data_IF_009164360518
#
_entry.id   IF_009164360518
#
_cell.length_a   1.000
_cell.length_b   1.000
_cell.length_c   1.000
_cell.angle_alpha   90.00
_cell.angle_beta   90.00
_cell.angle_gamma   90.00
#
_symmetry.space_group_name_H-M   'P 1'
#
loop_
_entity.id
_entity.type
_entity.pdbx_description
1 polymer ?
#
# COMPACT_ATOMS: atom_id res chain seq x y z
N UNK A 1 -13.42 -2.21 6.81
CA UNK A 1 -12.41 -1.87 6.14
C UNK A 1 -12.79 -1.07 4.80
N UNK A 2 -11.44 -0.02 4.61
CA UNK A 2 -11.43 0.85 3.81
C UNK A 2 -10.05 0.33 2.93
N UNK A 3 -9.95 0.09 1.36
CA UNK A 3 -8.59 0.07 0.71
C UNK A 3 -7.95 -0.94 1.40
N UNK A 4 -8.37 -2.14 2.51
CA UNK A 4 -7.75 -3.26 2.91
C UNK A 4 -6.94 -2.99 3.96
N UNK A 5 -7.75 -1.44 4.96
CA UNK A 5 -7.16 -1.06 6.03
C UNK A 5 -8.33 -0.90 6.60
N UNK A 6 -8.37 -1.32 8.16
CA UNK A 6 -9.66 -1.50 9.48
C UNK A 6 -9.58 -0.19 9.94
N UNK A 7 -10.24 0.51 9.21
CA UNK A 7 -10.88 1.89 9.59
C UNK A 7 -12.33 1.91 8.60
N UNK A 8 -13.09 3.10 9.40
CA UNK A 8 -14.48 3.59 8.70
C UNK A 8 -14.45 4.70 8.44
N UNK A 9 -13.06 5.39 8.54
CA UNK A 9 -13.08 7.07 8.40
C UNK A 9 -11.90 7.20 6.66
N UNK A 10 -12.32 7.55 5.69
CA UNK A 10 -12.37 7.32 4.52
C UNK A 10 -11.02 8.12 4.36
N UNK A 11 -10.89 8.86 4.67
CA UNK A 11 -9.46 10.19 4.98
C UNK A 11 -8.08 9.63 5.89
N UNK A 12 -8.92 8.33 6.53
CA UNK A 12 -7.44 8.06 7.32
C UNK A 12 -7.08 6.15 5.90
N UNK A 13 -7.86 5.77 5.28
CA UNK A 13 -8.25 4.68 4.86
C UNK A 13 -6.98 5.74 3.76
N UNK A 14 -7.42 6.68 2.92
CA UNK A 14 -6.49 7.21 2.11
C UNK A 14 -5.44 7.60 2.02
N UNK A 15 -5.25 8.27 3.17
CA UNK A 15 -3.94 8.46 3.80
C UNK A 15 -2.76 7.30 3.90
N UNK A 16 -3.81 5.89 4.45
CA UNK A 16 -2.70 5.02 4.73
C UNK A 16 -2.39 4.37 3.50
N UNK A 17 -3.37 4.28 2.54
CA UNK A 17 -2.79 3.87 1.08
C UNK A 17 -1.81 4.20 0.39
N UNK A 18 -1.92 6.19 0.68
CA UNK A 18 -1.13 6.51 0.36
C UNK A 18 1.07 6.33 0.57
N UNK A 19 0.47 6.20 1.90
CA UNK A 19 1.77 5.65 2.72
C UNK A 19 2.81 4.28 2.53
N UNK A 20 1.41 3.04 2.20
CA UNK A 20 1.42 2.02 1.90
C UNK A 20 2.28 1.72 0.52
N UNK A 21 1.35 2.31 -0.26
CA UNK A 21 1.82 2.60 -1.79
C UNK A 21 3.52 2.75 -2.63
N UNK A 22 3.64 4.31 -1.31
CA UNK A 22 4.92 4.96 -1.57
C UNK A 22 5.87 3.67 -1.32
N UNK A 23 5.49 3.41 0.42
CA UNK A 23 6.54 2.50 0.72
C UNK A 23 6.81 1.02 0.15
N UNK A 24 5.89 0.40 -0.31
CA UNK A 24 5.86 -0.92 -1.01
C UNK A 24 6.76 -0.38 -2.72
N UNK A 25 6.34 0.62 -3.22
CA UNK A 25 7.00 0.92 -4.64
C UNK A 25 8.60 1.00 -4.10
N UNK A 26 9.48 1.60 -3.11
CA UNK A 26 10.48 1.85 -2.77
C UNK A 26 11.27 0.64 -3.47
N UNK A 27 12.64 0.96 -3.42
CA UNK A 27 13.72 0.67 -3.77
C UNK A 27 14.80 -0.17 -2.50
N UNK A 28 14.33 -1.61 -2.30
CA UNK A 28 14.73 -2.09 -1.61
C UNK A 28 15.81 -2.44 -1.26
N UNK A 29 16.92 -2.09 -2.01
CA UNK A 29 18.29 -2.43 -2.33
C UNK A 29 18.72 -0.93 -1.34
N UNK A 30 18.33 0.27 -1.39
CA UNK A 30 18.45 1.27 -0.60
C UNK A 30 17.98 2.31 0.41
N UNK A 31 16.70 1.61 0.52
CA UNK A 31 16.17 1.46 1.70
C UNK A 31 15.53 0.47 2.21
N UNK A 32 16.61 -0.28 3.29
CA UNK A 32 16.56 -1.87 3.57
C UNK A 32 15.32 -1.06 5.17
N UNK A 33 15.35 -2.96 5.62
CA UNK A 33 14.49 -2.76 6.68
C UNK A 33 15.30 -2.86 7.90
N UNK A 34 15.08 -2.03 8.63
CA UNK A 34 16.31 -1.87 10.00
C UNK A 34 14.78 -1.71 11.19
N UNK A 35 15.47 -1.92 12.76
CA UNK A 35 14.57 -2.06 13.93
C UNK A 35 14.28 -0.77 13.70
N UNK A 36 14.87 0.92 13.58
CA UNK A 36 14.05 2.04 13.37
C UNK A 36 13.62 2.81 12.38
N UNK A 37 13.50 2.42 11.01
CA UNK A 37 12.56 2.06 10.24
C UNK A 37 11.39 2.59 9.85
N UNK A 38 9.98 2.09 11.19
CA UNK A 38 9.12 2.74 11.53
C UNK A 38 8.92 3.83 12.00
N UNK A 39 10.14 4.10 12.72
CA UNK A 39 10.15 5.69 13.40
C UNK A 39 10.53 6.58 12.45
N UNK A 40 11.74 6.59 11.44
CA UNK A 40 12.06 7.16 10.43
C UNK A 40 11.07 8.03 9.33
N UNK A 41 10.14 6.25 9.01
CA UNK A 41 8.50 6.67 8.54
C UNK A 41 7.92 7.43 8.85
N UNK A 42 7.34 7.59 10.11
CA UNK A 42 6.55 8.05 10.83
C UNK A 42 7.42 9.53 10.74
N UNK A 43 8.27 9.94 10.80
CA UNK A 43 9.00 11.35 10.93
C UNK A 43 8.72 11.83 9.43
N UNK A 44 8.92 10.88 8.54
CA UNK A 44 9.10 11.28 7.11
C UNK A 44 7.75 11.72 6.80
N UNK A 45 6.63 11.18 7.12
CA UNK A 45 5.41 11.12 6.57
C UNK A 45 4.88 12.72 7.26
N UNK A 46 4.93 12.69 8.78
CA UNK A 46 4.55 13.79 9.69
C UNK A 46 5.00 15.29 8.76
N UNK A 47 6.34 14.94 8.45
CA UNK A 47 7.30 15.99 7.83
C UNK A 47 6.80 16.51 6.75
N UNK A 48 5.98 15.42 6.01
CA UNK A 48 6.20 15.50 4.42
C UNK A 48 4.21 16.13 4.22
N UNK A 49 3.36 15.82 5.31
CA UNK A 49 2.33 16.05 5.85
C UNK A 49 1.88 17.58 6.00
N UNK A 50 3.07 17.73 6.76
CA UNK A 50 3.19 19.15 7.31
C UNK A 50 3.44 20.46 5.94
N UNK A 51 4.55 19.61 5.26
CA UNK A 51 4.73 20.84 4.07
C UNK A 51 3.67 20.75 2.35
N UNK A 52 3.03 19.79 2.73
CA UNK A 52 2.37 19.38 2.14
C UNK A 52 1.11 20.16 1.95
N UNK A 53 0.57 20.97 0.31
CA UNK A 53 -0.47 21.52 0.47
C UNK A 53 -1.47 21.23 -0.73
N UNK A 54 -1.60 19.98 -1.17
CA UNK A 54 -1.79 18.61 -2.07
C UNK A 54 -1.46 17.50 -1.60
N UNK A 55 -2.15 16.76 -2.21
CA UNK A 55 -2.02 14.81 -1.97
C UNK A 55 -0.60 14.63 -2.97
N UNK A 56 -0.79 15.14 -4.28
CA UNK A 56 0.60 15.43 -5.37
C UNK A 56 1.86 15.56 -4.89
N UNK A 57 1.60 16.69 -4.15
CA UNK A 57 2.89 17.41 -3.55
C UNK A 57 3.62 16.53 -2.33
N UNK A 58 2.35 16.01 -1.71
CA UNK A 58 2.59 15.25 -0.66
C UNK A 58 3.59 13.48 -0.99
N UNK A 59 3.18 13.55 -2.16
CA UNK A 59 3.63 11.92 -2.27
C UNK A 59 4.63 12.66 -3.32
N UNK A 60 5.28 13.86 -3.98
CA UNK A 60 6.53 14.39 -4.18
C UNK A 60 7.66 14.42 -3.30
N UNK A 61 7.11 15.12 -1.86
CA UNK A 61 8.05 15.11 -0.78
C UNK A 61 8.18 14.01 -0.21
N UNK A 62 7.48 13.14 0.17
CA UNK A 62 7.77 11.56 0.63
C UNK A 62 8.68 10.49 0.26
N UNK A 63 7.69 10.46 -1.71
CA UNK A 63 8.67 9.67 -2.57
C UNK A 63 10.64 9.65 -2.47
N UNK A 64 11.15 10.56 -2.54
CA UNK A 64 12.88 10.68 -2.30
C UNK A 64 13.25 10.32 -0.92
N UNK A 65 12.25 10.32 -0.03
CA UNK A 65 12.99 9.63 1.43
C UNK A 65 12.46 8.22 2.05
N UNK A 66 11.97 7.83 1.33
CA UNK A 66 11.37 6.56 1.00
C UNK A 66 12.08 5.68 -0.31
N UNK A 67 13.32 6.48 -1.10
CA UNK A 67 13.85 5.90 -2.20
C UNK A 67 12.87 4.92 -2.88
N UNK A 68 11.78 5.66 -3.21
CA UNK A 68 10.89 5.40 -4.20
C UNK A 68 10.81 6.51 -5.28
N UNK A 69 11.05 5.81 -6.40
CA UNK A 69 11.43 6.59 -7.97
C UNK A 69 10.51 6.69 -8.78
N UNK A 70 9.06 5.61 -8.70
CA UNK A 70 7.98 6.01 -9.12
C UNK A 70 7.09 4.74 -8.55
N UNK A 71 5.64 5.51 -8.26
CA UNK A 71 4.55 4.81 -7.80
C UNK A 71 4.26 3.59 -8.04
N UNK A 72 4.72 2.42 -8.13
CA UNK A 72 3.64 1.35 -9.12
C UNK A 72 2.25 0.87 -8.82
N UNK A 73 1.75 1.26 -10.00
CA UNK A 73 0.24 0.89 -10.08
C UNK A 73 -0.04 -0.08 -9.35
N UNK A 74 0.43 -1.54 -9.56
CA UNK A 74 -0.06 -2.90 -8.24
C UNK A 74 -0.71 -2.46 -6.81
N UNK A 75 0.44 -1.43 -6.32
CA UNK A 75 0.41 -1.42 -5.00
C UNK A 75 -0.76 -0.03 -4.74
N UNK A 76 -0.80 0.56 -5.69
CA UNK A 76 -2.46 1.68 -5.57
C UNK A 76 -3.60 1.20 -6.43
N UNK A 77 -3.42 -0.38 -6.84
CA UNK A 77 -5.15 -0.81 -7.07
C UNK A 77 -5.58 -1.40 -6.00
N UNK A 78 -6.87 -0.45 -5.71
CA UNK A 78 -8.07 -0.33 -4.86
C UNK A 78 -8.89 -1.14 -5.82
N UNK A 79 -8.98 -2.47 -5.70
CA UNK A 79 -9.53 -3.24 -6.02
C UNK A 79 -11.12 -3.44 -5.04
N UNK A 80 -12.08 -2.71 -6.35
CA UNK A 80 -13.46 -2.44 -5.91
C UNK A 80 -14.10 -2.60 -4.25
N UNK A 81 -13.76 -3.80 -3.40
CA UNK A 81 -13.53 -4.00 -2.03
C UNK A 81 -12.43 -5.05 -1.43
N UNK A 82 -11.39 -4.39 -1.23
CA UNK A 82 -10.89 -4.75 0.02
C UNK A 82 -10.00 -5.76 -0.42
N UNK A 83 -10.18 -6.86 -0.98
CA UNK A 83 -9.77 -8.45 -1.13
C UNK A 83 -8.52 -8.64 -2.20
N UNK A 84 -7.96 -9.13 -1.88
CA UNK A 84 -7.11 -9.67 -3.42
C UNK A 84 -7.87 -11.09 -3.35
N UNK A 85 -8.76 -11.62 -4.11
CA UNK A 85 -9.24 -12.51 -4.24
C UNK A 85 -8.19 -13.66 -4.64
N UNK A 86 -7.74 -13.91 -3.62
CA UNK A 86 -6.63 -15.40 -3.81
C UNK A 86 -7.59 -16.32 -3.78
N UNK A 87 -8.46 -16.49 -4.87
CA UNK A 87 -9.54 -18.06 -5.06
C UNK A 87 -8.40 -19.60 -4.60
N UNK A 88 -8.53 -20.16 -4.25
CA UNK A 88 -7.34 -21.28 -4.13
C UNK A 88 -8.60 -22.43 -4.88
N UNK A 89 -7.76 -22.55 -6.41
CA UNK A 89 -8.15 -23.96 -6.89
C UNK A 89 -7.55 -24.95 -6.29
N UNK A 90 -8.48 -26.52 -5.87
CA UNK A 90 -7.91 -27.79 -5.89
C UNK A 90 -7.92 -28.21 -7.02
N UNK A 91 -6.44 -28.61 -7.71
CA UNK A 91 -6.34 -29.32 -8.88
C UNK A 91 -6.74 -30.83 -8.60
N UNK A 92 -7.47 -31.46 -9.69
CA UNK A 92 -8.04 -33.09 -9.41
C UNK A 92 -6.78 -34.02 -8.89
N UNK A 93 -5.49 -33.61 -8.88
CA UNK A 93 -4.24 -34.34 -8.58
C UNK A 93 -3.87 -34.16 -7.05
N UNK A 94 -4.69 -33.51 -6.78
CA UNK A 94 -4.74 -32.86 -4.99
C UNK A 94 -3.64 -31.57 -4.79
N UNK A 95 -2.73 -30.87 -5.89
CA UNK A 95 -2.03 -29.95 -5.97
C UNK A 95 -3.04 -28.83 -5.55
N UNK A 96 -2.52 -27.34 -4.51
CA UNK A 96 -3.11 -26.39 -4.67
C UNK A 96 -2.50 -25.79 -5.72
N UNK A 97 -3.41 -25.20 -6.47
CA UNK A 97 -2.58 -23.69 -7.38
C UNK A 97 -3.13 -22.95 -7.19
N UNK A 98 -2.37 -21.54 -6.69
CA UNK A 98 -2.49 -19.98 -6.46
C UNK A 98 -2.82 -19.47 -7.81
N UNK A 99 -4.43 -19.34 -8.35
CA UNK A 99 -4.19 -18.71 -9.52
C UNK A 99 -4.78 -17.11 -9.09
N UNK A 100 -4.23 -15.90 -9.82
CA UNK A 100 -4.46 -14.90 -9.64
C UNK A 100 -5.70 -14.34 -10.41
N UNK A 101 -7.13 -14.71 -10.08
CA UNK A 101 -7.79 -14.55 -10.94
C UNK A 101 -8.09 -12.99 -11.23
N UNK A 102 -7.43 -12.47 -12.92
CA UNK A 102 -7.63 -11.55 -13.26
C UNK A 102 -8.98 -11.40 -13.46
N UNK A 103 -9.93 -10.32 -12.53
CA UNK A 103 -11.01 -10.05 -12.92
C UNK A 103 -11.20 -9.19 -14.36
N UNK A 104 -12.50 -9.21 -14.53
CA UNK A 104 -12.95 -8.90 -16.24
C UNK A 104 -12.98 -7.35 -16.42
N UNK A 105 -12.38 -7.53 -17.69
CA UNK A 105 -11.78 -5.78 -18.48
C UNK A 105 -12.38 -4.65 -17.59
N UNK A 106 -13.42 -4.41 -16.74
CA UNK A 106 -13.94 -3.37 -15.73
C UNK A 106 -12.88 -2.74 -15.25
N UNK A 107 -11.91 -3.96 -14.57
CA UNK A 107 -10.77 -2.89 -13.63
C UNK A 107 -9.80 -2.90 -14.17
N UNK A 108 -9.65 -1.78 -14.47
CA UNK A 108 -8.44 -0.82 -15.60
C UNK A 108 -7.30 -0.69 -14.67
N UNK A 109 -6.07 -0.83 -14.54
CA UNK A 109 -5.04 -0.26 -13.29
C UNK A 109 -5.06 0.88 -13.04
N UNK A 110 -5.60 1.62 -12.14
CA UNK A 110 -6.06 3.14 -11.79
C UNK A 110 -5.10 3.46 -10.70
N UNK A 111 -4.20 4.74 -11.21
CA UNK A 111 -3.23 5.24 -10.51
C UNK A 111 -3.61 5.96 -9.47
N UNK A 112 -4.66 5.41 -8.80
CA UNK A 112 -5.51 6.11 -7.60
C UNK A 112 -6.28 7.61 -7.85
N UNK A 113 -6.37 7.96 -9.36
CA UNK A 113 -6.66 9.12 -10.11
C UNK A 113 -8.10 9.26 -9.65
N UNK A 114 -8.82 8.22 -8.96
CA UNK A 114 -10.16 8.41 -8.92
C UNK A 114 -10.73 8.82 -7.40
N UNK A 115 -9.70 7.96 -6.24
CA UNK A 115 -9.46 7.87 -5.07
C UNK A 115 -9.30 9.65 -4.38
N UNK A 116 -8.34 9.90 -5.10
CA UNK A 116 -7.49 11.21 -5.39
C UNK A 116 -8.25 12.51 -5.44
N UNK A 117 -9.21 12.22 -6.84
CA UNK A 117 -10.29 13.09 -7.26
C UNK A 117 -11.26 13.20 -6.21
N UNK A 118 -11.81 12.16 -5.22
CA UNK A 118 -12.95 12.38 -4.49
C UNK A 118 -12.39 12.30 -2.77
N UNK A 119 -11.14 12.42 -2.21
CA UNK A 119 -10.36 12.78 -1.55
C UNK A 119 -11.02 14.23 -0.97
N UNK A 120 -11.39 14.66 0.33
CA UNK A 120 -10.64 15.87 1.19
C UNK A 120 -9.44 15.57 1.44
N UNK A 121 -8.59 16.39 0.37
CA UNK A 121 -7.19 16.87 0.59
C UNK A 121 -6.65 17.04 1.87
N UNK A 122 -7.79 18.22 2.50
CA UNK A 122 -7.27 19.28 3.34
C UNK A 122 -7.22 18.24 4.30
N UNK A 123 -8.21 17.27 4.49
CA UNK A 123 -8.63 16.59 5.86
C UNK A 123 -7.30 14.85 5.93
N UNK A 124 -7.20 14.72 4.56
CA UNK A 124 -6.41 13.52 4.14
C UNK A 124 -4.91 14.22 5.31
N UNK A 125 -4.48 15.13 4.73
CA UNK A 125 -3.33 15.95 4.94
C UNK A 125 -3.17 16.10 6.59
N UNK A 126 -3.95 16.44 7.05
CA UNK A 126 -4.63 16.85 8.63
C UNK A 126 -4.15 15.76 9.17
N UNK A 127 -5.03 14.00 8.20
CA UNK A 127 -4.82 13.06 9.19
C UNK A 127 -3.40 12.72 9.57
N UNK A 128 -2.80 12.72 8.01
CA UNK A 128 -1.47 12.35 7.87
C UNK A 128 -0.63 12.68 8.79
N UNK A 129 -0.83 14.09 9.35
CA UNK A 129 0.26 14.89 10.05
C UNK A 129 -0.11 14.75 11.67
N UNK A 130 -1.54 14.24 12.10
CA UNK A 130 -1.92 14.38 13.37
C UNK A 130 -2.03 13.22 13.86
N UNK A 131 -2.27 12.20 13.02
CA UNK A 131 -3.14 10.98 13.43
C UNK A 131 -1.30 9.60 12.62
N UNK A 132 -0.29 10.51 12.48
CA UNK A 132 0.54 9.75 12.03
C UNK A 132 0.70 8.27 12.50
N UNK A 133 0.57 8.03 13.05
CA UNK A 133 1.54 6.58 14.34
C UNK A 133 0.07 5.98 13.93
N UNK A 134 -1.32 6.13 13.82
CA UNK A 134 -2.19 5.49 13.51
C UNK A 134 -2.39 4.74 12.35
N UNK A 135 -1.61 5.89 11.13
CA UNK A 135 -1.98 5.55 9.91
C UNK A 135 -0.68 4.61 9.43
N UNK A 136 0.25 4.73 10.14
CA UNK A 136 1.22 3.78 10.28
C UNK A 136 0.98 2.75 10.98
N UNK A 137 0.49 2.37 11.74
CA UNK A 137 -0.05 1.19 12.35
C UNK A 137 -1.23 0.25 11.28
N UNK A 138 -1.90 1.02 10.58
CA UNK A 138 -2.75 0.70 9.36
C UNK A 138 -2.01 0.06 8.46
N UNK A 139 -1.06 0.83 7.86
CA UNK A 139 0.09 0.21 7.14
C UNK A 139 0.80 -1.29 7.36
N UNK A 140 1.17 -1.14 9.18
CA UNK A 140 1.93 -2.34 9.44
C UNK A 140 1.08 -3.29 9.38
N UNK A 141 0.07 -2.89 9.90
CA UNK A 141 -0.95 -4.17 10.18
C UNK A 141 -1.10 -4.89 8.75
N UNK A 142 -1.45 -4.21 7.45
CA UNK A 142 -1.84 -4.94 6.11
C UNK A 142 -0.59 -5.49 5.68
N UNK A 143 0.84 -4.65 5.90
CA UNK A 143 1.78 -5.18 5.77
C UNK A 143 2.32 -6.66 6.31
N UNK A 144 1.74 -7.04 7.45
CA UNK A 144 1.89 -8.47 8.27
C UNK A 144 1.00 -9.11 7.98
N UNK A 145 -0.45 -9.09 7.38
CA UNK A 145 -1.22 -9.40 6.59
C UNK A 145 -1.28 -10.25 5.30
N UNK A 146 -0.35 -9.50 4.40
CA UNK A 146 0.29 -9.90 3.29
C UNK A 146 1.44 -10.95 3.74
N UNK A 147 2.55 -10.98 4.32
CA UNK A 147 3.92 -11.57 5.07
C UNK A 147 3.63 -13.17 4.56
N UNK A 148 2.72 -14.01 5.08
CA UNK A 148 2.51 -15.13 4.53
C UNK A 148 2.00 -15.51 2.95
N UNK A 149 1.31 -14.56 2.40
CA UNK A 149 1.55 -14.76 0.75
C UNK A 149 2.59 -14.78 0.18
N UNK A 150 3.12 -13.52 0.72
CA UNK A 150 4.65 -13.39 0.26
C UNK A 150 6.09 -14.07 0.48
N UNK A 151 5.69 -15.01 1.82
CA UNK A 151 6.67 -15.96 2.28
C UNK A 151 6.78 -17.43 1.22
N UNK A 152 5.18 -17.34 0.67
CA UNK A 152 4.97 -18.85 -0.04
C UNK A 152 5.32 -18.41 -1.53
N UNK A 153 5.13 -17.26 -2.32
CA UNK A 153 5.74 -16.65 -3.36
C UNK A 153 7.24 -17.12 -3.22
N UNK A 154 7.46 -16.34 -2.86
CA UNK A 154 9.68 -16.71 -3.04
C UNK A 154 10.07 -17.83 -2.83
N UNK A 155 9.05 -18.51 -2.15
CA UNK A 155 9.47 -20.30 -2.54
C UNK A 155 8.95 -21.18 -3.98
N UNK A 156 8.18 -20.10 -4.53
CA UNK A 156 7.75 -21.35 -5.40
C UNK A 156 8.57 -20.50 -6.69
N UNK A 157 8.85 -19.17 -6.72
CA UNK A 157 9.90 -18.66 -7.44
C UNK A 157 11.01 -19.11 -7.54
N UNK A 158 11.89 -19.77 -6.12
CA UNK A 158 13.06 -20.27 -6.16
C UNK A 158 13.07 -21.61 -6.54
N UNK A 159 12.31 -22.46 -6.49
CA UNK A 159 11.44 -23.55 -7.27
C UNK A 159 11.92 -24.07 -8.66
N UNK A 160 11.70 -23.05 -9.52
CA UNK A 160 11.42 -22.96 -10.90
C UNK A 160 12.84 -22.31 -11.31
N UNK A 161 13.41 -21.94 -10.61
CA UNK A 161 15.38 -21.95 -11.08
C UNK A 161 16.15 -23.15 -11.02
#
# INVERSE_FOLDING_TARGET
MIYGFDTEDKSTATGALLVYAVYRSRDKTRFKVSLDMWSQIQRFVKDAAKRAKSIPRFIELLSPRLCCGSVQPRWMAVGAQGEIPLTVFSNADGTFSHAIQFAPEAESREFLTRVLAEADTKLVLQRLYQETQWIVMLVRDRLERERPVESKLDIIDAEIV
#
